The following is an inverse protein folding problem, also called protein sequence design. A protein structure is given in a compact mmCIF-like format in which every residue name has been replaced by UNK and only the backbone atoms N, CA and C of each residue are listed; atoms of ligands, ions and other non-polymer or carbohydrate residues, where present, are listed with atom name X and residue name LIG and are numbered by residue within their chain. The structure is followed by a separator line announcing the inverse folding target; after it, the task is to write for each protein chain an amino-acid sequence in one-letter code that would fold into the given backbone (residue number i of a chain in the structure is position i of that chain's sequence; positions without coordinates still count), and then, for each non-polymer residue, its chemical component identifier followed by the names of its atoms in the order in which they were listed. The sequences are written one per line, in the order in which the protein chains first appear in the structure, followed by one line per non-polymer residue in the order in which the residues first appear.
data_IF_922302600575
#
_entry.id   IF_922302600575
#
_cell.length_a   1.000
_cell.length_b   1.000
_cell.length_c   1.000
_cell.angle_alpha   90.00
_cell.angle_beta   90.00
_cell.angle_gamma   90.00
#
_symmetry.space_group_name_H-M   'P 1'
#
loop_
_entity.id
_entity.type
_entity.pdbx_description
1 polymer ?
#
# COMPACT_ATOMS: atom_id res chain seq x y z
N UNK A 1 11.02 13.27 -104.44
CA UNK A 1 11.88 12.72 -104.72
C UNK A 1 12.96 12.83 -103.99
N UNK A 2 13.70 14.22 -104.30
CA UNK A 2 15.21 14.46 -104.29
C UNK A 2 15.50 14.33 -102.78
N UNK A 3 14.72 14.68 -101.63
CA UNK A 3 14.46 14.63 -100.34
C UNK A 3 14.37 13.42 -100.01
N UNK A 4 13.49 12.53 -100.38
CA UNK A 4 13.79 10.91 -100.20
C UNK A 4 14.94 10.35 -100.38
N UNK A 5 15.20 10.37 -101.25
CA UNK A 5 16.72 10.32 -102.12
C UNK A 5 17.93 10.51 -101.16
N UNK A 6 17.71 11.59 -100.66
CA UNK A 6 18.96 12.50 -100.02
C UNK A 6 18.92 11.51 -98.08
N UNK A 7 17.66 11.26 -98.20
CA UNK A 7 17.66 10.84 -96.01
C UNK A 7 17.63 9.04 -96.58
N UNK A 8 17.99 8.87 -97.88
CA UNK A 8 18.21 7.04 -98.07
C UNK A 8 16.52 6.24 -97.50
N UNK A 9 15.20 6.75 -97.25
CA UNK A 9 14.12 6.51 -97.04
C UNK A 9 13.46 6.13 -98.06
N UNK A 10 13.60 4.68 -97.93
CA UNK A 10 13.54 3.57 -99.26
C UNK A 10 12.02 3.60 -99.60
N UNK A 11 10.81 3.70 -98.36
CA UNK A 11 9.91 3.34 -98.28
C UNK A 11 9.13 4.51 -98.87
N UNK A 12 9.54 5.83 -98.54
CA UNK A 12 9.20 7.43 -99.59
C UNK A 12 9.53 7.20 -100.79
N UNK A 13 10.36 6.75 -100.79
CA UNK A 13 10.83 6.46 -102.44
C UNK A 13 10.23 5.73 -103.18
N UNK A 14 9.86 4.39 -102.78
CA UNK A 14 8.58 3.56 -103.52
C UNK A 14 7.62 4.60 -103.99
N UNK A 15 6.71 5.14 -102.60
CA UNK A 15 5.88 5.30 -102.55
C UNK A 15 5.10 7.00 -103.68
N UNK A 16 6.70 7.92 -103.64
CA UNK A 16 6.87 8.92 -104.50
C UNK A 16 6.94 8.41 -105.77
N UNK A 17 7.66 7.30 -105.88
CA UNK A 17 8.06 6.95 -107.74
C UNK A 17 6.62 5.89 -108.15
N UNK A 18 5.77 5.42 -107.31
CA UNK A 18 4.71 4.95 -107.60
C UNK A 18 3.40 6.45 -107.98
N UNK A 19 3.47 7.20 -107.22
CA UNK A 19 3.01 8.40 -107.32
C UNK A 19 3.54 8.73 -108.74
N UNK A 20 4.58 9.09 -109.03
CA UNK A 20 4.93 10.05 -109.92
C UNK A 20 4.50 8.96 -111.18
N UNK A 21 5.14 7.64 -111.45
CA UNK A 21 3.75 6.77 -112.26
C UNK A 21 2.53 7.32 -112.94
N UNK A 22 1.86 6.75 -111.85
CA UNK A 22 0.51 7.37 -112.05
C UNK A 22 -0.01 8.65 -112.46
N UNK A 23 0.88 9.86 -112.01
CA UNK A 23 0.91 10.76 -112.79
C UNK A 23 1.10 10.92 -114.25
N UNK A 24 2.75 10.00 -114.56
CA UNK A 24 3.07 10.07 -116.14
C UNK A 24 1.45 9.70 -116.61
N UNK A 25 0.98 8.60 -115.81
CA UNK A 25 0.36 7.40 -117.23
C UNK A 25 -1.14 8.34 -117.04
N UNK A 26 -1.37 9.56 -116.46
CA UNK A 26 -2.22 10.17 -117.01
C UNK A 26 -2.28 11.32 -118.34
N UNK A 27 -0.90 11.33 -118.28
CA UNK A 27 -0.53 12.44 -119.49
C UNK A 27 -0.26 11.34 -120.66
N UNK A 28 -0.33 10.62 -120.75
CA UNK A 28 0.03 9.02 -121.55
C UNK A 28 1.70 8.75 -121.93
N UNK A 29 2.56 9.26 -120.97
CA UNK A 29 3.87 8.64 -121.23
C UNK A 29 4.29 6.88 -120.70
N UNK A 30 4.85 6.52 -122.05
CA UNK A 30 4.83 5.43 -121.77
C UNK A 30 5.62 4.99 -121.03
N UNK A 31 6.76 5.36 -120.00
CA UNK A 31 7.45 4.98 -119.59
C UNK A 31 7.05 5.66 -117.62
N UNK A 32 6.05 5.80 -117.56
CA UNK A 32 4.98 5.62 -116.07
C UNK A 32 5.11 3.53 -116.42
N UNK A 33 4.84 2.93 -116.95
CA UNK A 33 4.73 1.51 -116.53
C UNK A 33 6.16 0.74 -115.93
N UNK A 34 7.29 1.27 -116.95
CA UNK A 34 8.74 0.74 -115.97
C UNK A 34 8.87 1.44 -114.87
N UNK A 35 8.87 2.55 -114.52
CA UNK A 35 8.69 3.47 -113.53
C UNK A 35 8.08 3.05 -112.10
N UNK A 36 6.90 2.12 -112.30
CA UNK A 36 5.84 1.07 -112.05
C UNK A 36 6.57 0.12 -111.28
N UNK A 37 6.91 -0.65 -112.37
CA UNK A 37 8.03 -2.09 -111.97
C UNK A 37 8.72 -1.96 -111.29
N UNK A 38 9.36 -0.33 -111.55
CA UNK A 38 10.58 -0.35 -110.55
C UNK A 38 10.21 -0.29 -109.13
N UNK A 39 9.29 1.30 -108.85
CA UNK A 39 8.84 0.90 -107.87
C UNK A 39 8.49 -0.28 -106.87
N UNK A 40 7.25 -1.04 -108.01
CA UNK A 40 7.60 -2.75 -107.43
C UNK A 40 8.02 -3.28 -106.96
N UNK A 41 9.05 -3.23 -107.59
CA UNK A 41 10.82 -3.99 -107.46
C UNK A 41 11.47 -3.80 -106.07
N UNK A 42 11.49 -2.56 -105.87
CA UNK A 42 11.88 -1.85 -104.80
C UNK A 42 10.90 -2.13 -103.40
N UNK A 43 10.00 -1.93 -103.62
CA UNK A 43 8.72 -2.30 -102.40
C UNK A 43 9.33 -4.04 -102.47
N UNK A 44 9.57 -4.78 -103.20
CA UNK A 44 9.50 -6.15 -102.88
C UNK A 44 10.88 -6.65 -101.88
N UNK A 45 11.73 -5.43 -102.08
CA UNK A 45 13.15 -5.73 -101.81
C UNK A 45 13.08 -5.30 -100.43
N UNK A 46 12.40 -3.49 -99.73
CA UNK A 46 12.27 -3.68 -98.69
C UNK A 46 11.50 -4.85 -97.54
N UNK A 47 10.94 -5.59 -97.89
CA UNK A 47 10.24 -7.14 -97.17
C UNK A 47 8.99 -6.47 -96.77
N UNK A 48 9.03 -4.89 -96.49
CA UNK A 48 7.76 -5.03 -95.68
C UNK A 48 6.40 -4.77 -96.11
N UNK A 49 5.70 -5.86 -95.36
CA UNK A 49 4.01 -6.32 -95.64
C UNK A 49 3.33 -5.23 -95.77
N UNK A 50 3.15 -3.92 -95.25
CA UNK A 50 2.70 -3.01 -95.40
C UNK A 50 2.72 -1.81 -96.75
N UNK A 51 3.89 -1.89 -96.77
CA UNK A 51 4.32 -1.22 -98.00
C UNK A 51 4.05 -1.86 -99.65
N UNK A 52 4.04 -3.40 -99.61
CA UNK A 52 3.85 -3.98 -100.42
C UNK A 52 2.17 -4.05 -100.33
N UNK A 53 1.44 -4.04 -99.72
CA UNK A 53 0.05 -3.79 -99.58
C UNK A 53 -0.60 -3.14 -100.29
N UNK A 54 0.02 -1.67 -99.54
CA UNK A 54 0.12 -0.43 -100.55
C UNK A 54 0.09 -0.36 -102.33
N UNK A 55 1.45 -0.86 -102.11
CA UNK A 55 2.00 -0.64 -103.99
C UNK A 55 0.96 -1.61 -104.44
N UNK A 56 -0.07 -2.80 -104.25
CA UNK A 56 -0.18 -3.71 -105.11
C UNK A 56 -1.64 -2.80 -105.05
N UNK A 57 -2.22 -2.00 -104.35
CA UNK A 57 -3.54 -1.42 -104.21
C UNK A 57 -3.15 -0.35 -105.05
N UNK A 58 -2.43 0.69 -105.09
CA UNK A 58 -1.93 1.38 -106.10
C UNK A 58 -1.85 0.53 -107.27
N UNK A 59 -0.84 -0.32 -107.91
CA UNK A 59 -0.68 -0.45 -109.03
C UNK A 59 -1.85 -1.38 -109.09
N UNK A 60 -2.85 -1.88 -108.78
CA UNK A 60 -4.50 -2.19 -109.19
C UNK A 60 -5.23 -1.10 -109.89
N UNK A 61 -5.47 0.30 -109.36
CA UNK A 61 -5.61 1.50 -109.48
C UNK A 61 -4.84 2.00 -110.66
N UNK A 62 -3.48 2.04 -111.08
CA UNK A 62 -2.81 1.92 -111.87
C UNK A 62 -3.45 1.58 -113.54
N UNK A 63 -3.20 0.11 -113.16
CA UNK A 63 -3.64 -0.61 -114.44
C UNK A 63 -4.67 -0.79 -114.90
N UNK A 64 -5.90 -0.29 -113.67
CA UNK A 64 -6.96 -0.27 -114.16
C UNK A 64 -7.34 0.71 -115.47
N UNK A 65 -7.01 2.06 -114.50
CA UNK A 65 -6.83 3.39 -115.28
C UNK A 65 -6.45 3.41 -116.80
N UNK A 66 -5.20 1.96 -116.88
CA UNK A 66 -4.79 1.81 -118.47
C UNK A 66 -5.61 0.88 -118.78
N UNK A 67 -7.12 0.48 -118.66
CA UNK A 67 -7.54 -0.57 -118.91
C UNK A 67 -6.94 -2.31 -118.99
N UNK A 68 -5.88 -2.16 -118.97
CA UNK A 68 -5.41 -3.50 -118.14
C UNK A 68 -6.02 -4.33 -117.08
N UNK A 69 -7.26 -4.26 -117.31
CA UNK A 69 -8.41 -5.38 -115.99
C UNK A 69 -7.33 -6.30 -115.70
N UNK A 70 -6.89 -7.27 -116.33
CA UNK A 70 -6.03 -8.61 -116.09
C UNK A 70 -4.80 -7.77 -114.60
N UNK A 71 -4.34 -7.63 -115.02
CA UNK A 71 -3.43 -6.95 -114.33
C UNK A 71 -3.39 -6.18 -113.09
N UNK A 72 -4.45 -5.64 -113.41
CA UNK A 72 -5.79 -4.53 -112.10
C UNK A 72 -5.61 -5.66 -111.44
N UNK A 73 -7.24 -7.12 -111.43
CA UNK A 73 -7.47 -8.19 -110.66
C UNK A 73 -6.04 -8.88 -110.15
N UNK A 74 -5.27 -8.91 -110.84
CA UNK A 74 -3.85 -9.80 -110.01
C UNK A 74 -3.49 -8.87 -108.95
N UNK A 75 -2.86 -7.73 -109.46
CA UNK A 75 -2.42 -6.65 -108.16
C UNK A 75 -3.62 -6.70 -106.81
N UNK A 76 -4.88 -6.25 -107.42
CA UNK A 76 -5.83 -6.74 -106.31
C UNK A 76 -5.62 -7.86 -105.07
N UNK A 77 -5.84 -9.20 -105.95
CA UNK A 77 -5.79 -10.00 -105.15
C UNK A 77 -4.30 -10.11 -104.38
N UNK A 78 -3.36 -9.73 -105.23
CA UNK A 78 -2.51 -9.90 -103.92
C UNK A 78 -2.46 -8.81 -102.85
N UNK A 79 -2.65 -7.53 -103.31
CA UNK A 79 -3.77 -6.73 -101.89
C UNK A 79 -4.06 -7.36 -100.69
N UNK A 80 -5.11 -7.59 -101.08
CA UNK A 80 -5.99 -8.67 -100.36
C UNK A 80 -5.54 -9.39 -99.66
N UNK A 81 -4.79 -10.72 -99.93
CA UNK A 81 -4.22 -11.76 -99.59
C UNK A 81 -2.95 -10.83 -98.71
N UNK A 82 -2.27 -9.72 -98.73
CA UNK A 82 -1.34 -9.30 -97.83
C UNK A 82 -1.68 -8.41 -96.78
N UNK A 83 -3.38 -8.21 -96.98
CA UNK A 83 -3.86 -7.81 -96.22
C UNK A 83 -4.57 -7.96 -95.16
N UNK A 84 -5.34 -9.67 -95.78
CA UNK A 84 -5.89 -10.51 -94.93
C UNK A 84 -4.95 -10.85 -93.76
N UNK A 85 -3.67 -11.01 -94.04
CA UNK A 85 -2.30 -12.05 -93.28
C UNK A 85 -2.39 -10.81 -92.13
N UNK A 86 -2.07 -9.56 -92.93
CA UNK A 86 -1.59 -8.13 -91.99
C UNK A 86 -2.40 -8.16 -90.72
N UNK A 87 -4.11 -8.38 -90.90
CA UNK A 87 -4.99 -8.19 -90.39
C UNK A 87 -5.14 -9.14 -89.59
N UNK A 88 -4.76 -10.70 -89.66
CA UNK A 88 -4.52 -11.58 -88.43
C UNK A 88 -3.63 -11.48 -87.69
N UNK A 89 -2.46 -10.96 -88.30
CA UNK A 89 -1.08 -10.74 -87.51
C UNK A 89 -1.31 -9.64 -86.47
N UNK A 90 -1.92 -8.51 -86.95
CA UNK A 90 -2.50 -7.55 -85.48
C UNK A 90 -3.75 -8.08 -84.67
N UNK A 91 -4.75 -8.58 -85.21
CA UNK A 91 -5.21 -9.14 -84.20
C UNK A 91 -4.71 -10.05 -82.89
N UNK A 92 -4.22 -11.43 -83.96
CA UNK A 92 -2.99 -11.98 -82.65
C UNK A 92 -2.49 -11.20 -81.90
N UNK A 93 -1.73 -10.18 -81.87
CA UNK A 93 -0.89 -9.41 -81.22
C UNK A 93 -1.44 -8.78 -80.41
N UNK A 94 -2.85 -8.47 -81.18
CA UNK A 94 -3.66 -7.72 -79.42
C UNK A 94 -4.11 -8.08 -78.63
N UNK A 95 -4.71 -9.54 -78.76
CA UNK A 95 -5.03 -10.60 -77.97
C UNK A 95 -4.02 -11.22 -77.23
N UNK A 96 -3.09 -11.19 -77.66
CA UNK A 96 -1.67 -11.57 -76.85
C UNK A 96 -1.36 -10.36 -76.30
N UNK A 97 -1.48 -9.06 -76.81
CA UNK A 97 -1.15 -8.31 -75.75
C UNK A 97 -2.41 -7.69 -74.69
N UNK A 98 -3.42 -7.89 -74.64
CA UNK A 98 -4.66 -8.35 -73.87
C UNK A 98 -4.47 -9.09 -72.71
N UNK A 99 -4.03 -10.08 -73.25
CA UNK A 99 -3.67 -11.59 -72.41
C UNK A 99 -2.55 -10.99 -71.73
N UNK A 100 -1.70 -10.52 -72.08
CA UNK A 100 -0.72 -10.15 -71.02
C UNK A 100 -0.87 -9.52 -69.67
N UNK A 101 -1.61 -8.40 -70.55
CA UNK A 101 -2.22 -7.53 -69.40
C UNK A 101 -3.44 -7.64 -67.96
N UNK A 102 -4.01 -8.99 -68.85
CA UNK A 102 -5.11 -9.50 -67.86
C UNK A 102 -4.03 -10.57 -67.07
N UNK A 103 -3.08 -11.01 -67.30
CA UNK A 103 -2.34 -12.16 -66.28
C UNK A 103 -1.79 -11.10 -65.07
N UNK A 104 -1.18 -10.13 -65.88
CA UNK A 104 -0.21 -8.83 -65.17
C UNK A 104 -1.20 -8.51 -64.20
N UNK A 105 -2.23 -8.12 -64.16
CA UNK A 105 -3.08 -6.93 -63.13
C UNK A 105 -3.73 -8.26 -62.52
N UNK A 106 -3.63 -9.61 -62.83
CA UNK A 106 -4.46 -10.45 -62.01
C UNK A 106 -3.03 -11.08 -61.10
N UNK A 107 -2.11 -10.86 -61.41
CA UNK A 107 -0.68 -11.36 -59.95
C UNK A 107 -0.32 -10.58 -59.92
N UNK A 108 -0.66 -8.78 -60.26
CA UNK A 108 -0.74 -7.61 -58.90
C UNK A 108 -1.97 -7.67 -57.60
N UNK A 109 -2.70 -7.97 -58.49
CA UNK A 109 -3.77 -8.56 -57.23
C UNK A 109 -3.86 -9.67 -56.64
N UNK A 110 -2.96 -10.49 -56.75
CA UNK A 110 -2.66 -11.73 -55.98
C UNK A 110 -1.43 -11.40 -54.97
N UNK A 111 -0.40 -10.36 -55.35
CA UNK A 111 0.63 -9.94 -54.42
C UNK A 111 -0.18 -8.73 -53.85
N UNK A 112 -0.38 -7.88 -53.44
CA UNK A 112 -1.63 -6.79 -53.44
C UNK A 112 -2.20 -7.90 -51.77
N UNK A 113 -3.34 -8.86 -52.15
CA UNK A 113 -4.04 -9.38 -51.73
C UNK A 113 -2.97 -10.44 -50.85
N UNK A 114 -1.94 -10.67 -51.46
CA UNK A 114 -0.65 -11.67 -49.60
C UNK A 114 -0.14 -10.77 -49.23
N UNK A 115 0.33 -9.74 -49.54
CA UNK A 115 0.68 -8.72 -48.87
C UNK A 115 -0.20 -8.29 -47.52
N UNK A 116 -1.53 -7.56 -48.32
CA UNK A 116 -2.28 -7.33 -47.48
C UNK A 116 -2.66 -8.69 -46.20
N UNK A 117 -2.53 -9.84 -45.92
CA UNK A 117 -2.58 -11.19 -45.51
C UNK A 117 -1.70 -11.14 -44.49
N UNK A 118 -0.22 -11.03 -45.44
CA UNK A 118 1.00 -10.82 -44.36
C UNK A 118 1.01 -9.86 -43.41
N UNK A 119 0.31 -8.85 -43.66
CA UNK A 119 -0.11 -7.57 -42.62
C UNK A 119 -0.80 -7.59 -41.32
N UNK A 120 -1.58 -8.02 -42.11
CA UNK A 120 -2.58 -8.95 -41.23
C UNK A 120 -1.67 -9.71 -40.22
N UNK A 121 -1.12 -10.82 -40.61
CA UNK A 121 -0.82 -11.95 -39.56
C UNK A 121 0.52 -11.21 -39.03
N UNK A 122 1.11 -10.38 -39.62
CA UNK A 122 1.65 -9.63 -38.25
C UNK A 122 1.67 -8.83 -37.31
N UNK A 123 0.43 -8.38 -37.80
CA UNK A 123 -0.50 -7.40 -36.98
C UNK A 123 -0.72 -8.03 -35.51
N UNK A 124 -1.55 -9.63 -35.95
CA UNK A 124 -1.90 -10.72 -34.82
C UNK A 124 -0.52 -10.69 -34.11
N UNK A 125 0.47 -11.10 -35.03
CA UNK A 125 1.71 -11.83 -33.95
C UNK A 125 2.41 -10.59 -33.35
N UNK A 126 2.35 -9.39 -33.57
CA UNK A 126 2.40 -7.87 -32.67
C UNK A 126 1.82 -7.51 -31.48
N UNK A 127 0.39 -8.20 -31.61
CA UNK A 127 -0.70 -8.13 -30.53
C UNK A 127 -0.58 -8.96 -29.10
N UNK A 128 0.04 -10.90 -30.04
CA UNK A 128 -0.14 -11.85 -29.50
C UNK A 128 1.49 -11.08 -28.09
N UNK A 129 2.28 -10.78 -28.99
CA UNK A 129 3.37 -10.44 -28.29
C UNK A 129 3.29 -9.12 -27.36
N UNK A 130 2.78 -8.21 -27.32
CA UNK A 130 2.35 -7.34 -26.67
C UNK A 130 1.56 -7.98 -25.02
N UNK A 131 0.39 -8.72 -25.85
CA UNK A 131 -0.45 -9.32 -24.47
C UNK A 131 0.26 -10.71 -23.87
N UNK A 132 1.43 -11.07 -24.15
CA UNK A 132 2.09 -11.73 -23.25
C UNK A 132 3.12 -10.49 -22.84
N UNK A 133 4.00 -9.83 -23.03
CA UNK A 133 4.27 -8.85 -22.72
C UNK A 133 3.68 -8.34 -21.25
N UNK A 134 2.51 -7.60 -21.61
CA UNK A 134 1.51 -7.27 -20.34
C UNK A 134 1.43 -8.24 -19.28
N UNK A 135 1.13 -9.83 -19.75
CA UNK A 135 0.48 -10.30 -18.92
C UNK A 135 1.75 -10.82 -17.88
N UNK A 136 2.78 -10.96 -18.32
CA UNK A 136 4.54 -11.43 -17.41
C UNK A 136 4.90 -10.04 -16.78
N UNK A 137 4.32 -8.74 -16.72
CA UNK A 137 4.22 -7.31 -16.20
C UNK A 137 3.49 -7.68 -14.91
N UNK A 138 2.29 -8.35 -15.09
CA UNK A 138 1.32 -8.49 -14.10
C UNK A 138 1.94 -9.23 -13.14
N UNK A 139 2.08 -10.78 -13.84
CA UNK A 139 2.83 -11.46 -13.00
C UNK A 139 3.31 -11.31 -11.94
N UNK A 140 4.92 -9.90 -12.71
CA UNK A 140 6.20 -9.79 -12.05
C UNK A 140 5.64 -8.68 -11.15
N UNK A 141 4.51 -7.59 -10.96
CA UNK A 141 4.14 -6.83 -10.08
C UNK A 141 3.25 -7.39 -9.25
N UNK A 142 2.66 -8.85 -9.23
CA UNK A 142 1.70 -9.32 -8.31
C UNK A 142 2.99 -10.22 -7.12
N UNK A 143 3.66 -11.15 -7.75
CA UNK A 143 4.69 -11.48 -7.05
C UNK A 143 5.98 -10.43 -6.25
N UNK A 144 5.41 -9.32 -7.16
CA UNK A 144 6.88 -8.62 -5.55
C UNK A 144 5.76 -7.66 -5.10
N UNK A 145 4.57 -7.18 -5.20
CA UNK A 145 3.39 -7.42 -4.39
C UNK A 145 3.02 -8.44 -3.20
N UNK A 146 3.22 -9.68 -3.39
CA UNK A 146 3.34 -10.73 -2.54
C UNK A 146 4.65 -10.88 -1.27
N UNK A 147 5.00 -10.33 -2.03
CA UNK A 147 6.57 -10.49 -1.49
C UNK A 147 6.42 -9.47 -0.75
N UNK A 148 6.38 -8.22 -0.95
CA UNK A 148 6.47 -6.96 -0.13
C UNK A 148 5.34 -7.09 0.89
N UNK A 149 4.05 -7.72 0.82
CA UNK A 149 3.19 -8.40 1.88
C UNK A 149 3.82 -9.16 2.80
N UNK A 150 4.22 -10.32 2.15
CA UNK A 150 4.73 -11.31 3.40
C UNK A 150 5.45 -10.38 4.30
N UNK A 151 6.83 -9.97 3.78
CA UNK A 151 8.06 -9.55 4.39
C UNK A 151 7.57 -8.37 5.35
N UNK A 152 5.99 -7.70 5.28
CA UNK A 152 5.19 -6.73 6.32
C UNK A 152 4.62 -7.39 7.58
N UNK A 153 4.33 -8.87 6.99
CA UNK A 153 3.19 -9.62 7.85
C UNK A 153 4.08 -9.83 8.98
N UNK A 154 5.44 -10.60 8.57
CA UNK A 154 6.33 -11.31 9.31
C UNK A 154 7.20 -10.15 10.17
N UNK A 155 7.19 -8.87 10.20
CA UNK A 155 7.71 -8.12 10.58
C UNK A 155 6.53 -7.61 11.90
N UNK A 156 5.26 -7.13 11.50
CA UNK A 156 3.97 -7.03 12.32
C UNK A 156 4.06 -8.20 13.03
N UNK A 157 4.26 -9.51 13.10
CA UNK A 157 4.18 -10.61 13.64
C UNK A 157 5.14 -10.78 15.23
N UNK A 158 6.56 -10.28 14.90
CA UNK A 158 7.52 -10.00 15.47
C UNK A 158 7.34 -8.61 16.50
N UNK A 159 6.88 -7.86 16.03
CA UNK A 159 6.51 -6.46 16.87
C UNK A 159 5.65 -6.51 17.70
N UNK A 160 4.68 -7.78 17.19
CA UNK A 160 3.38 -8.23 18.63
C UNK A 160 4.12 -9.18 19.48
N UNK A 161 5.12 -9.79 19.18
CA UNK A 161 5.51 -10.69 19.83
C UNK A 161 6.69 -10.30 20.85
N UNK A 162 7.23 -8.98 20.70
CA UNK A 162 8.19 -7.95 21.44
C UNK A 162 7.40 -7.23 22.22
N UNK A 163 6.35 -6.71 21.92
CA UNK A 163 4.89 -5.83 23.14
C UNK A 163 4.49 -6.89 23.38
N UNK A 164 4.24 -8.30 23.27
CA UNK A 164 4.24 -9.59 24.44
C UNK A 164 5.23 -9.44 25.71
N UNK A 165 6.18 -9.35 25.34
CA UNK A 165 7.15 -9.92 26.28
C UNK A 165 7.73 -8.45 26.91
N UNK A 166 7.41 -7.12 26.32
CA UNK A 166 7.27 -6.08 27.18
C UNK A 166 6.66 -5.97 27.87
N UNK A 167 5.32 -6.44 27.73
CA UNK A 167 4.17 -6.59 28.53
C UNK A 167 4.13 -7.44 30.10
N UNK A 168 4.88 -9.19 29.60
CA UNK A 168 4.63 -9.14 30.66
C UNK A 168 5.96 -9.23 31.83
N UNK A 169 7.09 -8.53 30.39
CA UNK A 169 8.57 -7.39 32.00
C UNK A 169 7.30 -6.57 32.85
N UNK A 170 6.68 -5.58 31.92
CA UNK A 170 6.35 -4.85 33.43
C UNK A 170 5.45 -5.48 34.13
N UNK A 171 4.68 -6.30 33.80
CA UNK A 171 3.42 -7.21 34.91
C UNK A 171 4.87 -7.58 36.13
N UNK A 172 6.00 -8.20 35.52
CA UNK A 172 7.08 -8.66 36.39
C UNK A 172 7.37 -7.57 37.35
N UNK A 173 7.68 -6.95 37.13
CA UNK A 173 8.31 -5.15 37.36
C UNK A 173 7.17 -4.95 38.57
N UNK A 174 6.08 -4.72 38.26
CA UNK A 174 5.06 -4.01 39.14
C UNK A 174 4.96 -5.17 40.49
N UNK A 175 4.50 -6.20 39.96
CA UNK A 175 4.58 -7.41 40.72
C UNK A 175 5.52 -7.44 41.93
N UNK A 176 6.88 -7.53 41.48
CA UNK A 176 8.31 -6.76 42.86
C UNK A 176 8.44 -5.79 43.00
N UNK A 177 7.45 -4.67 42.59
CA UNK A 177 7.30 -3.48 43.15
C UNK A 177 6.36 -3.64 44.19
N UNK A 178 5.02 -4.39 44.30
CA UNK A 178 4.22 -4.65 44.85
C UNK A 178 4.97 -5.43 45.96
N UNK A 179 5.64 -6.43 45.95
CA UNK A 179 6.35 -7.86 47.06
C UNK A 179 6.81 -6.34 47.88
N UNK A 180 7.70 -5.65 47.32
CA UNK A 180 8.95 -5.33 47.77
C UNK A 180 7.94 -3.60 48.72
N UNK A 181 6.87 -3.33 48.61
CA UNK A 181 5.76 -1.98 49.24
C UNK A 181 5.52 -3.02 50.54
N UNK A 182 5.22 -4.26 50.00
CA UNK A 182 4.13 -4.83 51.24
C UNK A 182 5.35 -5.24 52.40
N UNK A 183 6.89 -5.92 52.29
CA UNK A 183 7.80 -6.31 52.87
C UNK A 183 7.93 -5.04 53.89
N UNK A 184 8.12 -3.55 52.76
CA UNK A 184 8.49 -2.90 53.52
C UNK A 184 7.69 -2.00 55.04
N UNK A 185 6.55 -2.54 54.40
CA UNK A 185 5.07 -2.32 55.08
C UNK A 185 4.98 -3.23 56.47
N UNK A 186 5.31 -4.12 56.43
CA UNK A 186 5.16 -5.49 57.00
C UNK A 186 6.68 -4.73 58.46
N UNK A 187 8.16 -4.75 57.88
CA UNK A 187 9.15 -4.42 58.77
C UNK A 187 8.56 -2.58 59.43
N UNK A 188 7.90 -1.82 59.03
CA UNK A 188 7.90 -0.95 59.58
C UNK A 188 6.41 -1.26 60.61
N UNK A 189 5.56 -2.05 60.57
CA UNK A 189 4.50 -2.41 61.31
C UNK A 189 5.16 -3.58 62.33
N UNK A 190 6.43 -4.10 61.98
CA UNK A 190 7.00 -5.12 63.12
C UNK A 190 7.71 -3.82 64.31
N UNK A 191 8.14 -2.70 63.42
CA UNK A 191 8.95 -2.23 63.95
C UNK A 191 8.24 -1.15 65.27
N UNK A 192 6.85 -1.08 64.98
CA UNK A 192 6.10 0.18 65.49
C UNK A 192 5.35 -0.88 66.68
N UNK A 193 5.35 -2.32 66.26
CA UNK A 193 5.11 -3.50 67.76
C UNK A 193 5.80 -3.12 68.76
N UNK A 194 7.03 -3.51 68.41
CA UNK A 194 8.59 -3.59 69.11
C UNK A 194 8.39 -2.32 69.66
N UNK A 195 8.36 -0.52 69.55
CA UNK A 195 8.27 0.09 70.44
C UNK A 195 6.66 0.05 70.99
N UNK A 196 5.70 0.23 70.76
CA UNK A 196 4.53 -0.20 71.80
C UNK A 196 4.87 -1.14 72.57
N UNK A 197 5.89 -2.29 72.57
CA UNK A 197 5.96 -3.59 73.33
C UNK A 197 6.69 -2.38 74.76
N UNK A 198 7.90 -1.55 74.13
CA UNK A 198 8.87 -0.94 74.92
C UNK A 198 8.22 0.07 75.93
N UNK A 199 7.01 0.76 75.19
CA UNK A 199 6.24 1.94 75.77
C UNK A 199 5.48 1.19 77.29
N UNK A 200 4.53 -0.44 77.11
CA UNK A 200 4.11 -0.76 77.27
C UNK A 200 4.41 -0.94 78.69
N UNK A 201 6.04 -2.14 78.90
CA UNK A 201 6.87 -2.15 79.86
C UNK A 201 7.36 -1.16 80.86
N UNK A 202 7.72 0.10 80.15
CA UNK A 202 7.94 1.43 80.67
C UNK A 202 6.68 1.42 81.65
N UNK A 203 5.76 1.62 80.88
CA UNK A 203 4.50 1.72 81.88
C UNK A 203 3.89 1.03 82.93
N UNK A 204 4.38 0.00 82.94
CA UNK A 204 4.46 -1.06 83.85
C UNK A 204 5.36 -0.77 85.19
N UNK A 205 6.26 -0.79 84.61
CA UNK A 205 7.67 -0.11 85.69
C UNK A 205 7.08 1.45 86.93
N UNK A 206 6.51 2.33 85.60
CA UNK A 206 6.63 3.38 86.54
C UNK A 206 5.33 3.41 87.29
N UNK A 207 4.08 2.35 86.96
CA UNK A 207 3.14 1.77 88.01
C UNK A 207 2.90 1.31 88.99
N UNK A 208 4.00 0.36 88.32
CA UNK A 208 4.92 -0.71 90.25
C UNK A 208 5.43 0.45 90.83
N UNK A 209 6.57 1.15 90.87
CA UNK A 209 6.72 2.54 91.34
C UNK A 209 5.37 3.08 92.40
N UNK A 210 4.68 3.59 91.49
CA UNK A 210 3.84 4.08 91.82
C UNK A 210 2.97 3.90 93.07
N UNK A 211 2.32 2.57 92.95
CA UNK A 211 2.38 1.73 93.51
C UNK A 211 2.90 1.21 95.05
N UNK A 212 3.72 1.41 95.11
CA UNK A 212 5.03 1.13 96.19
C UNK A 212 5.06 2.20 96.45
N UNK A 213 4.86 3.25 96.03
CA UNK A 213 5.05 5.05 97.17
C UNK A 213 3.55 5.26 97.19
N UNK A 214 2.52 4.38 97.01
CA UNK A 214 1.40 4.45 97.50
C UNK A 214 1.06 4.12 99.07
N UNK A 215 1.86 3.07 98.62
CA UNK A 215 1.87 1.94 100.11
C UNK A 215 2.23 2.53 100.71
N UNK A 216 3.32 2.81 100.95
CA UNK A 216 4.28 3.75 101.44
C UNK A 216 3.82 4.81 102.47
N UNK A 217 3.00 5.93 101.40
CA UNK A 217 2.46 7.00 101.49
C UNK A 217 0.79 6.43 102.91
N UNK A 218 0.16 5.39 102.38
CA UNK A 218 -0.55 4.45 103.20
C UNK A 218 -0.15 4.05 104.47
N UNK A 219 1.18 3.27 104.80
CA UNK A 219 2.05 3.11 106.19
C UNK A 219 2.03 4.65 106.44
N UNK A 220 2.63 5.54 106.07
CA UNK A 220 3.12 7.07 106.78
C UNK A 220 1.47 8.05 107.02
N UNK A 221 0.61 7.43 107.19
CA UNK A 221 -0.57 8.62 107.20
C UNK A 221 -0.92 9.39 108.54
N UNK A 222 0.30 9.34 109.13
CA UNK A 222 0.26 10.42 110.21
C UNK A 222 1.31 11.16 110.33
N UNK A 223 2.05 11.45 109.46
CA UNK A 223 3.28 12.52 108.85
C UNK A 223 3.25 13.14 108.14
N UNK A 224 2.25 14.47 107.87
CA UNK A 224 2.21 15.39 106.82
C UNK A 224 3.58 15.77 106.17
N UNK A 225 4.18 16.07 106.88
CA UNK A 225 5.57 16.28 106.22
C UNK A 225 6.02 15.49 105.33
N UNK A 226 6.17 14.10 105.57
CA UNK A 226 6.36 13.11 104.64
C UNK A 226 5.52 12.57 103.40
N UNK A 227 4.02 12.64 103.90
CA UNK A 227 3.23 12.26 102.91
C UNK A 227 3.02 13.41 101.71
N UNK A 228 3.59 14.75 101.79
CA UNK A 228 3.31 15.77 100.90
C UNK A 228 4.48 15.43 99.91
N UNK A 229 5.74 15.04 100.33
CA UNK A 229 6.50 14.93 99.36
C UNK A 229 6.32 13.61 98.75
N UNK A 230 5.46 12.34 99.01
CA UNK A 230 5.01 11.04 98.35
C UNK A 230 4.38 11.60 97.39
N UNK A 231 3.71 12.53 97.85
CA UNK A 231 2.32 12.99 96.91
C UNK A 231 2.70 13.37 95.79
N UNK A 232 3.37 14.42 96.04
CA UNK A 232 4.51 15.73 94.89
C UNK A 232 5.01 14.17 94.01
N UNK A 233 5.84 13.31 94.44
CA UNK A 233 6.60 12.41 93.31
C UNK A 233 5.57 11.95 92.84
N UNK A 234 4.52 11.22 93.72
CA UNK A 234 3.63 10.56 92.85
C UNK A 234 2.74 11.00 91.20
N UNK A 235 2.88 12.73 91.59
CA UNK A 235 2.26 13.31 90.97
C UNK A 235 2.85 13.69 89.80
N UNK A 236 4.11 14.31 90.18
CA UNK A 236 5.39 14.51 89.20
C UNK A 236 5.67 13.37 87.78
N UNK A 237 5.51 11.95 88.59
CA UNK A 237 6.01 10.75 88.39
C UNK A 237 4.33 10.85 87.12
N UNK A 238 3.09 10.85 87.25
CA UNK A 238 2.12 10.71 87.08
C UNK A 238 2.18 11.92 85.40
N UNK A 239 2.92 12.75 85.56
CA UNK A 239 2.71 13.81 84.76
C UNK A 239 3.78 13.61 83.67
N UNK A 240 5.34 13.38 83.84
CA UNK A 240 5.84 12.93 83.24
C UNK A 240 5.91 11.71 82.48
N UNK A 241 5.24 10.73 82.91
CA UNK A 241 4.80 9.80 82.28
C UNK A 241 3.86 9.79 81.13
N UNK A 242 2.66 10.81 81.51
CA UNK A 242 1.10 10.99 80.72
C UNK A 242 1.98 11.78 79.56
N UNK A 243 2.79 12.59 79.42
CA UNK A 243 3.43 13.48 78.47
C UNK A 243 4.13 12.90 77.78
N UNK A 244 5.41 12.05 77.88
CA UNK A 244 6.56 11.69 77.19
C UNK A 244 5.70 10.36 76.11
N UNK A 245 5.22 9.54 76.79
CA UNK A 245 4.54 8.13 76.12
C UNK A 245 3.58 8.51 74.89
N UNK A 246 2.69 9.62 75.16
CA UNK A 246 1.52 9.50 73.97
C UNK A 246 1.97 11.35 73.11
N UNK A 247 3.58 11.55 73.38
CA UNK A 247 3.79 12.51 72.26
C UNK A 247 4.97 11.28 71.06
N UNK A 248 5.43 10.57 72.09
CA UNK A 248 6.12 9.55 71.40
C UNK A 248 5.69 8.57 70.13
N UNK A 249 4.52 8.15 71.15
CA UNK A 249 3.53 7.26 70.22
C UNK A 249 3.04 8.25 69.42
N UNK A 250 2.27 9.37 69.16
CA UNK A 250 1.84 10.18 67.94
C UNK A 250 2.63 9.88 67.10
N UNK A 251 4.22 10.25 67.18
CA UNK A 251 5.28 10.60 66.42
C UNK A 251 5.36 9.31 65.79
N UNK A 252 5.12 8.21 66.38
CA UNK A 252 5.66 6.91 65.23
C UNK A 252 4.18 6.76 64.76
N UNK A 253 3.15 6.61 65.13
CA UNK A 253 2.10 6.76 64.24
C UNK A 253 1.69 7.17 63.48
N UNK A 254 1.71 8.77 63.58
CA UNK A 254 1.82 9.58 62.57
C UNK A 254 3.18 9.44 61.13
N UNK A 255 4.49 8.81 61.54
CA UNK A 255 5.27 8.33 60.67
C UNK A 255 4.64 7.27 59.88
N UNK A 256 3.44 6.54 60.89
CA UNK A 256 3.33 5.14 60.08
C UNK A 256 1.85 5.08 58.72
N UNK A 257 1.03 5.66 60.02
CA UNK A 257 -0.12 6.10 59.30
C UNK A 257 -0.72 7.48 59.32
N UNK A 258 0.15 8.11 58.31
CA UNK A 258 0.24 9.45 57.67
C UNK A 258 -1.11 10.20 57.63
N UNK A 259 -2.13 9.21 56.93
CA UNK A 259 -3.30 9.70 56.49
C UNK A 259 -4.58 8.95 57.52
N UNK A 260 -4.29 8.70 58.26
CA UNK A 260 -5.38 8.46 59.35
C UNK A 260 -5.93 9.21 59.89
N UNK A 261 -5.47 10.02 60.30
CA UNK A 261 -6.20 11.35 61.10
C UNK A 261 -6.69 12.47 60.10
N UNK A 262 -6.44 12.41 59.19
CA UNK A 262 -7.57 12.95 58.02
C UNK A 262 -8.20 12.34 57.30
N UNK A 263 -8.30 10.75 57.27
CA UNK A 263 -9.41 10.79 56.79
C UNK A 263 -10.19 10.00 57.96
N UNK A 264 -9.80 10.01 59.23
CA UNK A 264 -11.03 9.89 60.50
C UNK A 264 -11.43 10.98 60.90
N UNK A 265 -10.89 12.73 60.77
CA UNK A 265 -11.30 13.42 61.07
C UNK A 265 -12.94 13.93 59.44
N UNK A 266 -12.10 13.65 58.29
CA UNK A 266 -12.86 13.52 57.25
C UNK A 266 -14.21 12.88 57.65
N UNK A 267 -14.52 11.99 58.43
CA UNK A 267 -15.80 11.11 58.64
C UNK A 267 -16.12 12.25 59.73
N UNK A 268 -15.77 12.36 61.09
CA UNK A 268 -16.13 12.87 61.98
C UNK A 268 -15.15 13.86 62.44
N UNK A 269 -15.76 15.17 62.59
CA UNK A 269 -14.66 16.05 62.49
C UNK A 269 -14.90 16.74 64.14
N UNK A 270 -15.98 16.29 64.87
CA UNK A 270 -16.24 16.99 65.94
C UNK A 270 -15.73 16.17 67.31
N UNK A 271 -14.55 15.02 66.60
CA UNK A 271 -13.80 13.97 67.58
C UNK A 271 -12.53 15.03 68.72
N UNK A 272 -13.07 14.56 69.85
CA UNK A 272 -12.10 15.29 71.53
C UNK A 272 -10.74 14.81 71.39
N UNK A 273 -9.52 15.38 71.36
CA UNK A 273 -8.36 14.97 71.56
C UNK A 273 -8.48 13.79 72.21
N UNK A 274 -9.02 13.36 73.34
CA UNK A 274 -8.96 11.69 74.16
C UNK A 274 -9.35 10.57 73.15
N UNK A 275 -10.72 11.33 72.28
CA UNK A 275 -11.11 10.04 71.23
C UNK A 275 -10.42 9.76 70.19
N UNK A 276 -9.58 11.08 70.07
CA UNK A 276 -8.34 10.47 68.72
C UNK A 276 -7.47 9.67 69.10
N UNK A 277 -7.25 10.35 70.31
CA UNK A 277 -6.16 9.12 70.49
C UNK A 277 -6.36 7.95 71.25
N UNK A 278 -7.63 7.50 71.64
CA UNK A 278 -8.47 6.08 71.87
C UNK A 278 -8.67 5.46 70.30
N UNK A 279 -9.38 6.07 69.57
CA UNK A 279 -9.06 6.09 67.88
C UNK A 279 -7.85 5.55 67.50
N UNK A 280 -7.03 6.17 67.24
CA UNK A 280 -5.49 5.14 67.10
C UNK A 280 -4.75 4.39 67.75
N UNK A 281 -4.89 4.12 69.14
CA UNK A 281 -4.44 3.04 69.97
C UNK A 281 -5.49 2.08 69.56
N UNK A 282 -7.03 2.09 69.05
CA UNK A 282 -7.71 0.84 68.52
C UNK A 282 -7.38 -0.12 67.28
N UNK A 283 -6.84 1.60 66.55
CA UNK A 283 -6.42 0.78 65.03
C UNK A 283 -4.89 0.11 64.99
N UNK A 284 -4.64 -0.01 66.24
CA UNK A 284 -3.20 -0.75 66.45
C UNK A 284 -3.47 -1.90 67.38
N UNK A 285 -5.00 -2.20 67.32
CA UNK A 285 -5.39 -3.46 68.00
C UNK A 285 -5.02 -3.77 69.73
N UNK A 286 -4.89 -2.60 70.07
CA UNK A 286 -4.86 -2.57 71.43
C UNK A 286 -6.13 -2.54 72.11
N UNK A 287 -6.19 -3.31 73.29
CA UNK A 287 -7.01 -3.97 73.94
C UNK A 287 -7.07 -2.43 75.05
N UNK A 288 -8.65 -2.24 75.57
CA UNK A 288 -9.13 -1.37 76.83
C UNK A 288 -8.40 -1.43 77.84
N UNK A 289 -7.37 -2.74 78.33
CA UNK A 289 -6.82 -2.80 79.06
C UNK A 289 -5.51 -1.66 78.81
N UNK A 290 -4.97 -2.69 78.03
CA UNK A 290 -3.75 -1.84 77.18
C UNK A 290 -4.00 -0.21 77.09
N UNK A 291 -5.01 0.54 76.45
CA UNK A 291 -5.69 1.31 76.93
C UNK A 291 -5.29 2.46 77.92
N UNK A 292 -6.10 2.06 78.45
CA UNK A 292 -6.13 2.55 80.03
C UNK A 292 -4.78 2.44 80.91
N UNK A 293 -3.71 1.28 80.63
CA UNK A 293 -2.61 1.39 80.90
C UNK A 293 -1.65 2.35 80.25
N UNK A 294 -1.64 2.97 79.19
CA UNK A 294 -0.81 3.37 78.20
C UNK A 294 -1.63 5.15 78.67
N UNK A 295 -2.66 5.84 78.53
CA UNK A 295 -3.25 6.77 78.94
C UNK A 295 -3.73 7.15 80.03
N UNK A 296 -2.93 5.93 81.07
CA UNK A 296 -3.62 6.19 82.64
C UNK A 296 -4.72 6.73 83.16
N UNK A 297 -6.09 6.20 82.36
CA UNK A 297 -7.57 6.12 82.80
C UNK A 297 -7.84 4.88 83.37
N UNK A 298 -8.58 4.71 84.19
CA UNK A 298 -9.15 4.08 84.52
C UNK A 298 -9.96 3.37 82.61
N UNK A 299 -9.76 1.80 83.42
CA UNK A 299 -10.72 0.78 82.14
C UNK A 299 -12.08 1.32 81.88
N UNK A 300 -12.93 1.38 82.70
CA UNK A 300 -14.19 2.36 82.30
C UNK A 300 -14.26 3.71 81.73
N UNK A 301 -12.99 4.74 82.00
CA UNK A 301 -13.11 5.79 81.17
C UNK A 301 -12.87 5.39 79.83
N UNK A 302 -12.35 4.85 79.59
CA UNK A 302 -11.53 3.86 78.39
C UNK A 302 -12.79 3.29 77.19
N UNK A 303 -13.53 2.17 78.37
CA UNK A 303 -14.89 1.99 78.01
C UNK A 303 -16.50 2.87 77.49
N UNK A 304 -16.28 4.23 78.29
CA UNK A 304 -17.11 4.96 77.91
C UNK A 304 -16.55 5.93 76.97
N UNK A 305 -15.16 6.08 76.37
CA UNK A 305 -14.12 6.72 75.38
C UNK A 305 -14.62 5.94 73.93
N UNK A 306 -14.82 4.71 73.86
CA UNK A 306 -15.71 3.74 72.99
C UNK A 306 -16.65 3.80 72.57
N UNK A 307 -17.56 4.12 73.50
CA UNK A 307 -18.97 3.72 73.61
C UNK A 307 -18.93 5.43 72.58
N UNK A 308 -18.61 6.33 72.75
CA UNK A 308 -18.61 8.00 72.34
C UNK A 308 -18.38 8.02 71.17
N UNK A 309 -17.18 7.22 70.76
CA UNK A 309 -16.53 7.13 69.36
C UNK A 309 -17.73 6.12 68.35
N UNK A 310 -18.00 5.22 69.23
CA UNK A 310 -18.95 3.93 67.71
C UNK A 310 -20.40 5.31 67.60
N UNK A 311 -20.74 6.10 68.97
CA UNK A 311 -21.87 6.98 68.72
C UNK A 311 -21.65 7.97 67.46
N UNK A 312 -20.23 8.54 67.57
CA UNK A 312 -20.18 9.47 67.02
C UNK A 312 -19.91 9.26 65.28
N UNK A 313 -19.37 7.84 65.49
CA UNK A 313 -18.83 7.49 63.66
C UNK A 313 -20.04 6.56 63.35
N UNK A 314 -21.07 7.14 63.81
CA UNK A 314 -22.25 6.02 63.58
C UNK A 314 -22.60 5.02 63.42
N UNK A 315 -21.45 4.32 63.94
CA UNK A 315 -21.54 2.78 63.96
C UNK A 315 -22.81 1.47 64.65
N UNK A 316 -23.81 0.71 63.80
CA UNK A 316 -24.51 0.39 64.13
C UNK A 316 -24.15 -1.10 65.85
N UNK A 317 -25.51 -1.79 66.19
CA UNK A 317 -25.12 -2.53 67.20
C UNK A 317 -24.39 -3.51 66.58
N UNK A 318 -24.26 -3.97 65.17
CA UNK A 318 -23.91 -5.20 65.12
C UNK A 318 -22.49 -5.01 64.14
N UNK A 319 -21.77 -3.89 64.38
CA UNK A 319 -20.68 -3.08 63.94
C UNK A 319 -19.91 -3.23 65.01
N UNK A 320 -18.07 -3.77 64.53
CA UNK A 320 -17.59 -3.82 65.71
C UNK A 320 -16.89 -2.71 65.34
N UNK A 321 -16.22 -1.84 66.30
CA UNK A 321 -15.01 -0.51 66.41
C UNK A 321 -13.69 -0.78 65.78
N UNK A 322 -13.43 -2.17 65.91
CA UNK A 322 -11.78 -1.38 65.90
C UNK A 322 -11.79 -2.33 64.71
N UNK A 323 -12.33 -3.46 63.95
CA UNK A 323 -12.16 -3.60 62.50
C UNK A 323 -12.23 -2.32 61.65
N UNK A 324 -13.49 -1.38 61.82
CA UNK A 324 -14.08 -0.24 61.39
C UNK A 324 -12.76 0.72 61.47
N UNK A 325 -12.00 1.43 62.48
CA UNK A 325 -11.18 1.99 62.34
C UNK A 325 -9.95 1.13 61.61
N UNK A 326 -9.55 -0.25 61.80
CA UNK A 326 -8.49 -0.71 61.00
C UNK A 326 -8.61 -0.42 59.58
N UNK A 327 -9.93 -0.32 58.95
CA UNK A 327 -10.28 -0.14 57.49
C UNK A 327 -9.68 1.37 57.15
N UNK A 328 -9.91 2.60 58.17
CA UNK A 328 -9.52 3.79 57.69
C UNK A 328 -8.05 3.92 57.47
#
# INVERSE_FOLDING_TARGET
LSIFQKLNEKTGIVITNLNIADAMNRQGKPEAIELAGQALQAAKEINNPNLLSYVYDKLSDFYAGNLDYAKAFEYQKKHEAIKDSLFTAEKERMLAEVETKFQSEKKDRDIALLQERAKVERNRNILLIVLLVVFLIVIFLLFFMFRYKSTAFKRQQKLLEQEKIIHIQENELTNKEKQLLEEQLESKNRELASKALEMLRYNDAISSIIEKLENLNHSLKENPEVTKPIKDIIRELENHNKQNIWSEFDKIFKNIHSDFYDKLLKICPDLSATEIKTAALLKLNLTTKEIAAITFKSEGGIKTTRYRLRKKLGLSSDDKLVPFLMQI
#
